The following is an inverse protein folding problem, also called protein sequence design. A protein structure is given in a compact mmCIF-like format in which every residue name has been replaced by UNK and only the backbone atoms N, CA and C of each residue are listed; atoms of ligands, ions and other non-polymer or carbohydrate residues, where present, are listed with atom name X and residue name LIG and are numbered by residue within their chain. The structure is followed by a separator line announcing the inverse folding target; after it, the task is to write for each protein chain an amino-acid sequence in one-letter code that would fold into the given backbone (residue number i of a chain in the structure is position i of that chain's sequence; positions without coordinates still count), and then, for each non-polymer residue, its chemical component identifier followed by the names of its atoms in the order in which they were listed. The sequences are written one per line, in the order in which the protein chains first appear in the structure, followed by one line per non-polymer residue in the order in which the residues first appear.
data_IF_002771888060
#
_entry.id   IF_002771888060
#
_cell.length_a   1.000
_cell.length_b   1.000
_cell.length_c   1.000
_cell.angle_alpha   90.00
_cell.angle_beta   90.00
_cell.angle_gamma   90.00
#
_symmetry.space_group_name_H-M   'P 1'
#
loop_
_entity.id
_entity.type
_entity.pdbx_description
1 polymer ?
#
# COMPACT_ATOMS: atom_id res chain seq x y z
N UNK A 1 17.95 7.02 0.81
CA UNK A 1 16.93 6.99 1.52
C UNK A 1 17.14 6.05 2.71
N UNK A 2 17.46 5.11 3.01
CA UNK A 2 17.50 4.19 3.70
C UNK A 2 19.35 4.88 4.77
N UNK A 3 20.10 5.76 3.71
CA UNK A 3 21.12 6.19 4.68
C UNK A 3 20.90 7.25 5.43
N UNK A 4 20.08 8.14 4.93
CA UNK A 4 18.83 9.19 5.64
C UNK A 4 18.30 9.05 6.59
N UNK A 5 17.52 7.76 6.68
CA UNK A 5 16.61 7.55 8.00
C UNK A 5 17.86 7.32 9.21
N UNK A 6 19.27 6.24 8.73
CA UNK A 6 20.20 6.20 9.99
C UNK A 6 20.56 6.93 10.22
N UNK A 7 20.98 8.40 8.90
CA UNK A 7 21.42 9.18 9.59
C UNK A 7 20.91 10.42 10.48
N UNK A 8 19.71 9.93 10.45
CA UNK A 8 19.06 10.95 11.55
C UNK A 8 17.54 10.79 12.19
N UNK A 9 18.22 9.05 12.94
CA UNK A 9 17.55 8.67 13.57
C UNK A 9 16.30 8.32 13.63
N UNK A 10 15.69 8.48 12.46
CA UNK A 10 14.52 8.00 12.02
C UNK A 10 13.69 6.68 12.05
N UNK A 11 12.49 6.43 12.26
CA UNK A 11 11.83 4.96 12.74
C UNK A 11 11.60 4.52 11.70
N UNK A 12 11.52 5.09 10.32
CA UNK A 12 11.45 4.27 8.85
C UNK A 12 11.36 5.35 7.29
N UNK A 13 10.24 5.14 6.65
CA UNK A 13 9.88 5.30 5.81
C UNK A 13 8.72 5.34 4.79
N UNK A 14 8.16 6.48 5.06
CA UNK A 14 6.85 6.66 4.25
C UNK A 14 7.07 6.62 2.62
N UNK A 15 6.55 5.65 1.69
CA UNK A 15 6.54 5.38 0.14
C UNK A 15 5.11 6.22 -0.47
N UNK A 16 5.64 7.61 -0.68
CA UNK A 16 4.82 8.50 -1.36
C UNK A 16 4.71 8.51 -2.77
N UNK A 17 4.97 7.82 -3.43
CA UNK A 17 5.19 7.50 -4.57
C UNK A 17 3.23 7.89 -5.62
N UNK A 18 3.67 9.14 -6.60
CA UNK A 18 1.96 9.70 -7.29
C UNK A 18 2.75 9.97 -8.74
N UNK A 19 3.26 9.18 -9.36
CA UNK A 19 3.49 9.09 -10.48
C UNK A 19 2.20 8.76 -11.05
N UNK A 20 1.29 9.27 -11.42
CA UNK A 20 -0.31 8.87 -11.81
C UNK A 20 0.67 8.31 -14.02
N UNK A 21 1.10 9.14 -14.35
CA UNK A 21 1.42 8.64 -16.05
C UNK A 21 2.26 7.85 -15.84
N UNK A 22 2.89 6.97 -15.29
CA UNK A 22 3.55 5.84 -15.30
C UNK A 22 2.75 4.31 -15.11
N UNK A 23 1.33 4.99 -13.90
CA UNK A 23 0.51 4.36 -13.84
C UNK A 23 -1.09 4.07 -14.43
N UNK A 24 -1.11 5.14 -15.35
CA UNK A 24 -1.81 5.18 -16.62
C UNK A 24 -1.27 4.59 -17.83
N UNK A 25 0.04 4.82 -18.08
CA UNK A 25 0.43 3.69 -19.04
C UNK A 25 -0.12 2.48 -19.12
N UNK A 26 -0.41 1.89 -18.07
CA UNK A 26 -0.34 0.64 -18.21
C UNK A 26 0.42 -0.70 -17.94
N UNK A 27 1.92 -0.39 -18.92
CA UNK A 27 2.77 -0.71 -19.10
C UNK A 27 3.45 -1.59 -17.84
N UNK A 28 3.13 -1.81 -16.81
CA UNK A 28 3.52 -2.35 -15.80
C UNK A 28 4.97 -1.87 -14.91
N UNK A 29 5.66 -0.86 -15.64
CA UNK A 29 6.64 -0.32 -14.89
C UNK A 29 6.84 0.36 -13.55
N UNK A 30 5.99 1.13 -13.49
CA UNK A 30 5.58 1.78 -11.94
C UNK A 30 5.69 0.69 -10.87
N UNK A 31 4.58 -0.47 -11.19
CA UNK A 31 4.74 -1.15 -10.67
C UNK A 31 6.29 -1.87 -10.07
N UNK A 32 6.90 -2.77 -11.09
CA UNK A 32 7.71 -3.23 -11.06
C UNK A 32 9.01 -2.33 -10.34
N UNK A 33 9.20 -1.27 -10.65
CA UNK A 33 9.95 -0.32 -10.02
C UNK A 33 9.76 -0.04 -8.18
N UNK A 34 8.06 -0.09 -8.19
CA UNK A 34 8.07 -0.17 -7.04
C UNK A 34 8.47 -1.32 -5.72
N UNK A 35 7.81 -2.36 -6.33
CA UNK A 35 8.17 -3.81 -6.08
C UNK A 35 9.83 -4.01 -5.88
N UNK A 36 11.01 -3.70 -6.84
CA UNK A 36 12.05 -3.88 -6.60
C UNK A 36 12.81 -2.77 -5.54
N UNK A 37 12.14 -1.24 -5.39
CA UNK A 37 12.78 -0.42 -4.42
C UNK A 37 12.15 -0.94 -3.11
N UNK A 38 10.62 -1.52 -2.83
CA UNK A 38 10.26 -1.56 -1.28
C UNK A 38 11.55 -3.22 -0.65
N UNK A 39 11.44 -3.70 -1.94
CA UNK A 39 12.54 -5.00 -1.38
C UNK A 39 13.74 -4.75 -1.29
N UNK A 40 14.72 -3.57 -2.04
CA UNK A 40 15.64 -2.65 -1.72
C UNK A 40 15.59 -2.00 0.04
N UNK A 41 14.70 -1.48 -0.54
CA UNK A 41 14.48 -0.70 1.25
C UNK A 41 14.24 -1.40 2.47
N UNK A 42 13.68 -2.71 2.65
CA UNK A 42 13.83 -3.86 3.54
C UNK A 42 14.93 -3.94 3.94
N UNK A 43 15.21 -4.84 2.67
CA UNK A 43 17.35 -4.85 2.97
C UNK A 43 18.17 -4.16 3.59
N UNK A 44 17.69 -2.64 3.44
CA UNK A 44 18.78 -1.61 4.01
C UNK A 44 17.79 -1.57 5.45
N UNK A 45 16.59 -1.26 5.61
CA UNK A 45 16.06 -1.14 7.34
C UNK A 45 15.09 -2.37 7.10
N UNK A 46 15.87 -3.14 7.90
CA UNK A 46 15.03 -4.12 8.55
C UNK A 46 14.23 -4.27 9.65
N UNK A 47 12.92 -5.32 9.27
CA UNK A 47 12.20 -5.23 10.48
C UNK A 47 12.70 -5.66 11.97
N UNK A 48 13.80 -6.65 11.60
CA UNK A 48 14.19 -6.91 12.97
C UNK A 48 14.86 -5.89 13.60
N UNK A 49 14.99 -4.48 13.12
CA UNK A 49 15.54 -3.37 13.57
C UNK A 49 14.83 -2.34 13.76
N UNK A 50 13.45 -3.12 13.89
CA UNK A 50 12.38 -2.17 14.04
C UNK A 50 12.12 -1.23 13.55
N UNK A 51 12.58 -1.10 12.16
CA UNK A 51 12.39 0.26 10.89
C UNK A 51 10.88 0.07 10.47
N UNK A 52 10.42 0.80 10.27
CA UNK A 52 8.76 0.73 9.31
C UNK A 52 9.24 1.34 7.98
N UNK A 53 8.25 0.68 6.89
CA UNK A 53 8.23 0.81 5.57
C UNK A 53 7.05 1.05 5.46
N UNK A 54 6.17 2.10 5.23
CA UNK A 54 4.56 2.43 4.70
C UNK A 54 4.89 2.85 3.61
N UNK A 55 3.50 2.68 2.63
CA UNK A 55 3.01 3.34 1.38
C UNK A 55 1.71 4.25 1.90
N UNK A 56 2.09 5.28 0.52
CA UNK A 56 0.60 6.52 0.76
C UNK A 56 -0.16 6.31 -0.76
N UNK A 57 -0.14 4.93 -1.44
CA UNK A 57 -1.15 5.05 -2.77
C UNK A 57 -2.11 5.78 -2.88
N UNK A 58 -2.75 6.48 -3.51
CA UNK A 58 -4.06 7.20 -4.19
C UNK A 58 -5.15 5.79 -4.50
N UNK A 59 -6.03 5.96 -3.56
CA UNK A 59 -6.77 5.04 -3.70
C UNK A 59 -7.47 4.39 -4.97
N UNK A 60 -7.50 4.94 -6.35
CA UNK A 60 -7.55 4.09 -7.36
C UNK A 60 -7.04 3.08 -7.81
N UNK A 61 -5.50 3.15 -6.74
CA UNK A 61 -4.61 1.89 -7.67
C UNK A 61 -5.03 0.58 -7.08
N UNK A 62 -5.92 0.69 -5.79
CA UNK A 62 -6.40 -0.84 -5.35
C UNK A 62 -7.30 -1.39 -6.30
N UNK A 63 -7.48 -0.66 -7.46
CA UNK A 63 -9.06 -0.96 -7.82
C UNK A 63 -8.70 -2.62 -8.85
N UNK A 64 -9.01 -3.26 -8.48
CA UNK A 64 -9.63 -4.18 -10.17
C UNK A 64 -10.75 -3.96 -10.85
N UNK A 65 -10.69 -3.93 -12.48
CA UNK A 65 -9.80 -4.52 -13.47
C UNK A 65 -9.28 -3.32 -13.56
N UNK A 66 -9.15 -2.26 -13.02
CA UNK A 66 -8.60 -0.80 -13.51
C UNK A 66 -7.39 -0.64 -14.22
N UNK A 67 -6.39 -1.21 -13.97
CA UNK A 67 -4.88 -1.03 -14.44
C UNK A 67 -4.84 -2.07 -14.92
N UNK A 68 -4.40 -2.33 -15.67
CA UNK A 68 -3.28 -3.16 -16.55
C UNK A 68 -2.25 -3.53 -16.77
N UNK A 69 -1.52 -2.66 -15.67
CA UNK A 69 -0.25 -3.20 -14.92
C UNK A 69 -0.70 -4.00 -13.20
N UNK A 70 -1.52 -4.49 -13.01
CA UNK A 70 -1.99 -4.54 -12.08
C UNK A 70 -2.55 -4.24 -10.28
N UNK A 71 -2.04 -2.32 -10.89
CA UNK A 71 -1.98 -1.36 -9.85
C UNK A 71 -1.16 -1.34 -8.38
N UNK A 72 -1.93 -1.28 -7.52
CA UNK A 72 -1.24 -1.69 -6.24
C UNK A 72 -1.66 -2.56 -5.70
N UNK A 73 -2.46 -3.65 -6.40
CA UNK A 73 -2.93 -5.09 -6.06
C UNK A 73 -1.74 -6.03 -6.70
N UNK A 74 -1.13 -5.62 -7.84
CA UNK A 74 0.06 -6.54 -8.38
C UNK A 74 1.18 -6.00 -7.36
N UNK A 75 1.88 -4.74 -6.46
CA UNK A 75 2.82 -4.55 -5.62
C UNK A 75 2.14 -4.96 -4.66
N UNK A 76 1.03 -5.60 -3.87
CA UNK A 76 0.65 -5.96 -2.76
C UNK A 76 0.96 -7.53 -3.08
N UNK A 77 0.46 -8.01 -3.86
CA UNK A 77 0.81 -9.67 -3.85
C UNK A 77 1.94 -9.78 -3.90
N UNK A 78 3.10 -8.91 -4.84
CA UNK A 78 4.73 -9.49 -4.69
C UNK A 78 5.70 -8.86 -3.78
N UNK A 79 5.55 -8.08 -2.73
CA UNK A 79 5.75 -7.65 -1.69
C UNK A 79 5.37 -6.77 -0.58
N UNK A 80 4.12 -7.10 -0.46
CA UNK A 80 3.07 -6.28 0.85
C UNK A 80 3.55 -7.07 1.97
N UNK A 81 4.20 -8.33 2.05
CA UNK A 81 4.50 -8.69 3.52
C UNK A 81 5.42 -7.79 3.83
N UNK A 82 6.32 -6.78 2.87
CA UNK A 82 7.70 -6.45 3.43
C UNK A 82 6.98 -4.55 3.76
N UNK A 83 6.47 -4.85 3.70
CA UNK A 83 5.33 -2.82 3.93
C UNK A 83 4.24 -3.36 5.12
N UNK A 84 4.81 -2.70 6.34
CA UNK A 84 3.71 -2.25 7.56
C UNK A 84 2.38 -2.08 7.49
N UNK A 85 2.09 -0.79 6.54
CA UNK A 85 0.93 -1.29 6.03
C UNK A 85 0.90 0.35 5.39
N UNK A 86 -0.48 0.02 4.18
CA UNK A 86 -0.63 1.46 3.70
C UNK A 86 -1.28 2.58 3.83
N UNK A 87 -1.25 4.21 4.15
CA UNK A 87 -2.06 5.34 4.09
C UNK A 87 -2.34 5.27 3.02
N UNK A 88 -3.68 4.65 2.79
CA UNK A 88 -4.26 5.23 1.48
C UNK A 88 -5.10 6.15 1.03
N UNK A 89 -4.48 7.35 0.23
CA UNK A 89 -5.35 8.42 -0.04
C UNK A 89 -6.86 8.68 -0.44
N UNK A 90 -7.95 8.96 0.16
CA UNK A 90 -9.50 9.00 -0.17
C UNK A 90 -9.48 10.29 -0.28
N UNK A 91 -8.50 11.23 -0.56
CA UNK A 91 -8.96 12.45 -0.81
C UNK A 91 -8.33 13.09 -1.87
N UNK A 92 -8.38 14.48 -2.56
CA UNK A 92 -7.78 14.89 -4.17
C UNK A 92 -8.08 13.90 -5.25
N UNK A 93 -9.36 12.85 -5.09
CA UNK A 93 -9.63 12.20 -6.29
C UNK A 93 -10.06 12.90 -6.86
N UNK A 94 -10.54 12.73 -8.53
CA UNK A 94 -11.12 13.43 -9.66
C UNK A 94 -12.76 12.75 -9.21
N UNK A 95 -14.00 13.34 -9.00
CA UNK A 95 -14.87 12.94 -8.12
C UNK A 95 -15.50 11.43 -8.22
N UNK A 96 -15.35 11.38 -9.33
CA UNK A 96 -15.80 9.43 -9.53
C UNK A 96 -15.39 8.31 -9.09
N UNK A 97 -13.81 8.43 -8.79
CA UNK A 97 -13.50 7.08 -7.68
C UNK A 97 -14.04 7.00 -6.66
N UNK A 98 -13.96 7.82 -6.13
CA UNK A 98 -14.30 7.47 -4.28
C UNK A 98 -15.41 6.74 -4.29
N UNK A 99 -16.53 6.56 -4.85
CA UNK A 99 -18.16 5.79 -4.83
C UNK A 99 -17.62 4.37 -5.02
N UNK A 100 -16.22 4.24 -5.92
CA UNK A 100 -16.49 2.88 -6.41
C UNK A 100 -15.56 2.38 -4.99
N UNK A 101 -14.67 2.89 -4.37
CA UNK A 101 -13.93 1.80 -3.19
C UNK A 101 -14.39 1.94 -1.74
N UNK A 102 -15.58 2.83 -1.51
CA UNK A 102 -16.19 2.13 -0.29
C UNK A 102 -17.02 1.07 -0.14
N UNK A 103 -16.78 0.28 -1.63
CA UNK A 103 -18.16 -1.10 -1.66
C UNK A 103 -17.00 -1.86 -1.74
N UNK A 104 -15.66 -1.44 -2.00
CA UNK A 104 -13.83 -2.88 -1.82
C UNK A 104 -13.57 -2.76 -0.45
N UNK A 105 -14.22 -2.29 0.53
CA UNK A 105 -13.63 -1.62 2.08
C UNK A 105 -14.32 -2.31 2.82
N UNK A 106 -15.82 -2.27 2.57
CA UNK A 106 -16.38 -3.47 3.52
C UNK A 106 -16.33 -4.99 3.04
N UNK A 107 -15.41 -5.70 3.87
CA UNK A 107 -15.98 -6.93 3.94
C UNK A 107 -17.13 -7.74 4.12
N UNK A 108 -17.79 -8.13 3.63
CA UNK A 108 -18.80 -9.33 3.55
C UNK A 108 -18.20 -10.83 4.35
N UNK A 109 -18.45 -9.86 5.94
CA UNK A 109 -18.05 -11.14 6.92
C UNK A 109 -17.50 -12.17 6.42
N UNK A 110 -15.90 -12.09 6.96
CA UNK A 110 -15.75 -13.32 7.99
C UNK A 110 -15.07 -14.52 6.95
N UNK A 111 -14.92 -14.43 5.53
CA UNK A 111 -13.98 -15.05 5.16
C UNK A 111 -12.46 -14.79 4.91
N UNK A 112 -11.40 -15.52 5.79
CA UNK A 112 -10.26 -15.34 5.35
C UNK A 112 -9.60 -16.50 4.59
N UNK A 113 -9.42 -15.33 3.29
CA UNK A 113 -8.84 -15.63 2.50
C UNK A 113 -7.73 -14.79 1.92
N UNK A 114 -6.24 -15.13 2.20
CA UNK A 114 -5.35 -14.03 1.49
C UNK A 114 -5.94 -12.72 1.74
N UNK A 115 -6.22 -11.88 2.38
CA UNK A 115 -7.08 -10.94 2.35
C UNK A 115 -6.09 -9.61 3.05
N UNK A 116 -6.16 -8.72 2.87
CA UNK A 116 -5.85 -7.13 3.55
C UNK A 116 -6.90 -7.53 4.20
N UNK A 117 -6.33 -6.77 5.78
CA UNK A 117 -7.31 -6.00 6.62
C UNK A 117 -7.17 -4.77 6.48
N UNK A 118 -8.48 -4.07 6.63
CA UNK A 118 -8.49 -2.35 6.31
C UNK A 118 -8.84 -2.11 7.84
N UNK A 119 -8.11 -1.94 8.58
CA UNK A 119 -8.22 -0.88 10.09
C UNK A 119 -8.70 0.77 9.83
N UNK A 120 -9.76 1.15 10.13
CA UNK A 120 -10.04 2.48 9.86
C UNK A 120 -10.06 3.33 11.07
N UNK A 121 -8.96 3.94 10.88
CA UNK A 121 -8.89 4.95 12.10
C UNK A 121 -9.91 6.39 11.88
N UNK A 122 -10.86 7.02 12.39
CA UNK A 122 -11.87 7.66 11.68
C UNK A 122 -11.64 9.06 12.63
N UNK A 123 -11.03 10.06 11.64
CA UNK A 123 -10.67 11.80 12.30
C UNK A 123 -11.43 12.57 11.47
N UNK A 124 -12.11 13.38 11.78
CA UNK A 124 -13.67 14.25 11.01
C UNK A 124 -13.19 14.74 10.21
N UNK A 125 -11.86 15.22 10.31
CA UNK A 125 -11.15 16.22 8.86
C UNK A 125 -10.27 15.44 8.27
N UNK A 126 -9.96 14.34 8.58
CA UNK A 126 -9.25 13.44 7.29
C UNK A 126 -9.06 12.13 7.46
N UNK A 127 -9.96 11.79 6.38
CA UNK A 127 -9.77 10.58 6.11
C UNK A 127 -8.81 9.60 5.71
N UNK A 128 -7.97 8.96 6.61
CA UNK A 128 -7.11 8.50 6.47
C UNK A 128 -7.41 6.84 6.73
N UNK A 129 -6.73 5.76 6.15
CA UNK A 129 -7.54 4.65 6.66
C UNK A 129 -5.94 3.85 6.30
N UNK A 130 -5.85 3.03 7.43
CA UNK A 130 -4.31 2.13 7.30
C UNK A 130 -5.24 0.76 6.92
N UNK A 131 -4.05 0.18 6.00
CA UNK A 131 -4.44 -1.10 5.49
C UNK A 131 -3.12 -2.01 6.15
N UNK A 132 -3.21 -2.59 7.20
CA UNK A 132 -2.06 -3.85 7.53
C UNK A 132 -2.08 -5.11 7.00
N UNK A 133 -0.93 -5.89 6.17
CA UNK A 133 -0.99 -6.89 5.93
C UNK A 133 -0.62 -8.10 7.06
N UNK A 134 -1.56 -9.02 7.48
CA UNK A 134 -1.60 -9.63 8.37
C UNK A 134 -1.12 -11.43 7.14
N UNK A 135 -0.24 -12.28 7.32
CA UNK A 135 0.28 -13.47 6.82
C UNK A 135 -1.08 -14.32 8.00
N UNK A 136 -1.60 -14.96 7.74
CA UNK A 136 -2.63 -15.78 8.09
C UNK A 136 -1.72 -17.39 7.89
N UNK A 137 -0.87 -17.43 8.81
CA UNK A 137 -0.11 -18.94 9.03
C UNK A 137 -1.62 -20.07 8.80
N UNK A 138 -1.58 -20.80 7.47
CA UNK A 138 -2.27 -21.50 7.44
C UNK A 138 -2.14 -23.10 8.40
N UNK A 139 -2.86 -22.92 9.35
CA UNK A 139 -3.11 -24.27 10.02
C UNK A 139 -4.44 -24.38 10.20
N UNK A 140 -4.97 -25.29 9.26
CA UNK A 140 -5.89 -26.02 9.86
C UNK A 140 -5.80 -27.18 9.80
#
# INVERSE_FOLDING_TARGET
MAAWVKQYDLDGIDVDYEDLNAFDAGDGKAGAWLISFTKQLRIQLPQEDTYLITHAPVAPWFSPPKWRGGGYLKIHSSVGSLIDWYNIQFYNLKSSAVNIFSRILIPESNKCRGGIRVYHMYRPSCHVFHMASDSCSANC
#
